data_IF_631154853701
#
_entry.id   IF_631154853701
#
_cell.length_a   1.000
_cell.length_b   1.000
_cell.length_c   1.000
_cell.angle_alpha   90.00
_cell.angle_beta   90.00
_cell.angle_gamma   90.00
#
_symmetry.space_group_name_H-M   'P 1'
#
loop_
_entity.id
_entity.type
_entity.pdbx_description
1 polymer ?
#
# COMPACT_ATOMS: atom_id res chain seq x y z
N UNK A 1 6.02 47.74 -13.54
CA UNK A 1 5.08 46.82 -14.19
C UNK A 1 5.58 45.60 -14.77
N UNK A 2 6.89 45.89 -15.53
CA UNK A 2 7.76 44.58 -16.25
C UNK A 2 8.43 43.72 -15.54
N UNK A 3 9.25 44.48 -14.44
CA UNK A 3 10.24 44.17 -13.46
C UNK A 3 8.82 42.78 -12.15
N UNK A 4 7.79 43.43 -11.71
CA UNK A 4 7.09 42.96 -11.17
C UNK A 4 6.63 41.57 -12.04
N UNK A 5 6.16 41.59 -13.14
CA UNK A 5 5.70 40.35 -14.06
C UNK A 5 7.08 39.34 -14.31
N UNK A 6 7.88 39.51 -13.94
CA UNK A 6 8.95 38.18 -13.68
C UNK A 6 8.99 38.61 -12.74
N UNK A 7 9.27 38.53 -11.91
CA UNK A 7 9.04 38.10 -10.39
C UNK A 7 8.49 37.04 -9.81
N UNK A 8 6.88 37.60 -10.65
CA UNK A 8 5.40 36.69 -10.00
C UNK A 8 5.86 35.11 -11.01
N UNK A 9 6.52 35.39 -12.39
CA UNK A 9 6.49 34.26 -13.26
C UNK A 9 7.86 33.44 -12.24
N UNK A 10 8.90 33.84 -11.82
CA UNK A 10 9.88 33.44 -11.03
C UNK A 10 9.41 32.62 -9.66
N UNK A 11 8.73 33.34 -9.10
CA UNK A 11 8.15 32.90 -7.81
C UNK A 11 7.32 31.52 -8.34
N UNK A 12 6.35 31.60 -9.52
CA UNK A 12 6.14 30.64 -9.49
C UNK A 12 6.30 29.43 -10.45
N UNK A 13 7.61 29.61 -10.90
CA UNK A 13 8.66 28.71 -11.71
C UNK A 13 9.03 27.88 -10.27
N UNK A 14 9.41 28.80 -9.44
CA UNK A 14 9.94 27.85 -8.01
C UNK A 14 9.05 27.24 -7.26
N UNK A 15 7.97 27.72 -7.44
CA UNK A 15 6.42 26.91 -6.35
C UNK A 15 6.49 25.71 -7.41
N UNK A 16 6.47 25.49 -8.35
CA UNK A 16 6.11 24.62 -9.14
C UNK A 16 7.08 23.41 -8.81
N UNK A 17 8.85 23.66 -9.34
CA UNK A 17 10.05 22.70 -8.87
C UNK A 17 9.62 22.22 -7.59
N UNK A 18 9.63 23.04 -6.45
CA UNK A 18 9.84 22.90 -5.22
C UNK A 18 8.43 21.98 -5.02
N UNK A 19 7.20 22.16 -5.32
CA UNK A 19 6.54 21.05 -5.05
C UNK A 19 6.69 19.57 -5.75
N UNK A 20 7.29 19.56 -7.27
CA UNK A 20 7.28 18.87 -8.08
C UNK A 20 8.80 17.91 -7.90
N UNK A 21 10.04 18.75 -6.50
CA UNK A 21 11.22 17.78 -6.73
C UNK A 21 11.11 16.36 -6.47
N UNK A 22 9.78 16.02 -5.58
CA UNK A 22 9.26 14.29 -5.62
C UNK A 22 9.42 14.07 -7.14
N UNK A 23 8.25 14.73 -7.72
CA UNK A 23 8.04 14.00 -8.95
C UNK A 23 9.01 14.03 -10.11
N UNK A 24 9.85 14.60 -10.19
CA UNK A 24 11.22 15.09 -10.72
C UNK A 24 12.54 14.45 -10.57
N UNK A 25 12.64 14.08 -9.46
CA UNK A 25 13.40 13.59 -8.94
C UNK A 25 13.27 12.30 -8.00
N UNK A 26 12.45 11.40 -7.91
CA UNK A 26 12.22 10.27 -7.69
C UNK A 26 12.05 9.36 -9.05
N UNK A 27 12.72 8.08 -9.22
CA UNK A 27 13.24 7.15 -9.58
C UNK A 27 12.65 7.36 -11.67
N UNK A 28 11.50 7.79 -11.46
CA UNK A 28 10.93 7.35 -12.85
C UNK A 28 10.28 8.39 -13.86
N UNK A 29 9.82 9.74 -12.68
CA UNK A 29 8.66 10.47 -12.86
C UNK A 29 7.36 10.15 -12.87
N UNK A 30 7.06 8.89 -13.22
CA UNK A 30 5.70 8.27 -13.01
C UNK A 30 5.38 8.46 -12.21
N UNK A 31 4.08 8.88 -11.68
CA UNK A 31 3.37 8.48 -10.66
C UNK A 31 3.04 7.22 -9.99
N UNK A 32 3.68 6.70 -9.09
CA UNK A 32 3.48 5.24 -8.06
C UNK A 32 2.14 4.83 -9.03
N UNK A 33 2.18 3.55 -9.22
CA UNK A 33 0.77 2.48 -9.80
C UNK A 33 -0.39 3.09 -8.39
N UNK A 34 -0.77 4.02 -8.67
CA UNK A 34 -2.34 4.38 -8.04
C UNK A 34 -3.52 3.08 -7.68
N UNK A 35 -3.27 2.00 -9.20
CA UNK A 35 -4.06 0.57 -8.83
C UNK A 35 -3.20 -0.36 -7.85
N UNK A 36 -4.30 -0.26 -6.78
CA UNK A 36 -4.24 -0.76 -5.19
C UNK A 36 -3.89 -1.94 -5.81
N UNK A 37 -4.33 -3.08 -6.95
CA UNK A 37 -4.18 -4.20 -7.41
C UNK A 37 -2.41 -4.51 -8.14
N UNK A 38 -2.39 -3.79 -8.45
CA UNK A 38 -0.97 -3.76 -9.56
C UNK A 38 0.64 -2.99 -8.59
N UNK A 39 0.31 -3.03 -7.53
CA UNK A 39 1.28 -1.65 -6.60
C UNK A 39 2.13 -2.80 -5.77
N UNK A 40 3.20 -3.66 -6.51
CA UNK A 40 3.87 -4.09 -5.50
C UNK A 40 4.68 -3.66 -4.54
N UNK A 41 4.58 -1.96 -4.44
CA UNK A 41 4.95 -1.28 -2.92
C UNK A 41 3.81 -1.43 -2.19
N UNK A 42 2.62 -1.58 -2.59
CA UNK A 42 1.19 -1.59 -1.92
C UNK A 42 1.16 -3.02 -1.26
N UNK A 43 1.31 -4.18 -2.02
CA UNK A 43 0.86 -5.66 -1.74
C UNK A 43 2.37 -6.28 -0.66
N UNK A 44 3.46 -5.19 -0.96
CA UNK A 44 4.88 -5.70 0.39
C UNK A 44 4.03 -5.47 2.00
N UNK A 45 3.40 -4.16 1.44
CA UNK A 45 2.66 -3.59 2.93
C UNK A 45 1.55 -4.26 3.73
N UNK A 46 0.98 -5.40 2.82
CA UNK A 46 -0.54 -6.48 2.90
C UNK A 46 -1.52 -4.96 2.35
N UNK A 47 -1.76 -4.49 1.82
CA UNK A 47 -2.59 -3.64 1.50
C UNK A 47 -3.09 -3.87 -0.02
N UNK A 48 -4.33 -4.99 0.25
CA UNK A 48 -4.94 -5.58 -1.19
C UNK A 48 -6.18 -4.67 -1.35
N UNK A 49 -7.06 -4.69 -2.60
CA UNK A 49 -8.05 -4.24 -2.86
C UNK A 49 -9.00 -5.09 -1.87
N UNK A 50 -10.49 -4.21 -2.04
CA UNK A 50 -11.03 -4.53 -0.85
C UNK A 50 -11.94 -5.43 -1.28
N UNK A 51 -12.07 -6.21 -2.43
CA UNK A 51 -12.59 -7.18 -3.08
C UNK A 51 -11.75 -8.40 -3.12
N UNK A 52 -10.46 -8.43 -2.72
CA UNK A 52 -9.25 -9.53 -2.74
C UNK A 52 -9.63 -9.82 -1.11
N UNK A 53 -9.36 -8.40 -0.29
CA UNK A 53 -8.88 -8.45 1.27
C UNK A 53 -10.47 -9.35 1.85
N UNK A 54 -11.79 -9.21 0.78
CA UNK A 54 -12.96 -9.98 1.48
C UNK A 54 -12.98 -11.55 1.12
N UNK A 55 -12.32 -11.55 -0.19
CA UNK A 55 -11.99 -12.97 0.08
C UNK A 55 -10.95 -13.78 0.57
N UNK A 56 -10.31 -13.13 0.53
CA UNK A 56 -8.91 -13.92 1.78
C UNK A 56 -9.62 -13.83 3.32
N UNK A 57 -10.18 -12.79 3.81
CA UNK A 57 -11.11 -12.99 5.00
C UNK A 57 -11.72 -14.04 5.16
N UNK A 58 -12.96 -14.15 4.04
CA UNK A 58 -14.04 -15.09 3.59
C UNK A 58 -13.19 -16.60 3.82
N UNK A 59 -12.11 -16.69 2.66
CA UNK A 59 -11.11 -18.37 2.99
C UNK A 59 -10.51 -18.07 3.87
N UNK A 60 -10.47 -17.37 5.31
CA UNK A 60 -9.63 -17.63 6.37
C UNK A 60 -10.63 -18.60 7.27
N UNK A 61 -9.92 -19.33 8.09
CA UNK A 61 -10.89 -20.67 8.94
C UNK A 61 -11.16 -19.79 9.79
N UNK A 62 -12.62 -19.82 10.07
CA UNK A 62 -13.43 -19.21 11.23
C UNK A 62 -12.86 -19.59 12.20
N UNK A 63 -12.79 -18.25 13.44
CA UNK A 63 -12.62 -18.31 14.89
C UNK A 63 -12.59 -19.79 15.63
N UNK A 64 -14.11 -20.92 15.08
CA UNK A 64 -14.43 -22.29 15.47
C UNK A 64 -13.89 -23.11 14.82
N UNK A 65 -13.24 -22.96 13.75
CA UNK A 65 -12.25 -23.92 12.73
C UNK A 65 -10.84 -23.97 13.50
N UNK A 66 -10.34 -22.77 13.96
CA UNK A 66 -9.16 -22.87 14.35
C UNK A 66 -8.85 -23.07 15.87
N UNK A 67 -10.47 -23.59 16.53
CA UNK A 67 -10.17 -23.58 17.87
C UNK A 67 -10.03 -24.84 18.05
N UNK A 68 -11.10 -26.26 16.92
CA UNK A 68 -11.09 -27.28 16.44
C UNK A 68 -10.18 -27.73 16.06
N UNK A 69 -9.47 -26.78 15.30
CA UNK A 69 -7.64 -27.62 14.84
C UNK A 69 -6.86 -27.79 16.28
N UNK A 70 -6.51 -26.37 17.20
CA UNK A 70 -6.10 -26.58 18.02
C UNK A 70 -6.40 -27.95 19.13
N UNK A 71 -7.57 -28.06 19.42
CA UNK A 71 -8.18 -29.05 19.79
C UNK A 71 -7.29 -30.23 19.38
N UNK A 72 -7.56 -30.76 18.11
CA UNK A 72 -7.09 -31.32 17.52
C UNK A 72 -5.74 -32.15 17.70
N UNK A 73 -5.17 -31.17 17.14
CA UNK A 73 -3.58 -30.87 17.48
C UNK A 73 -3.19 -31.14 18.46
N UNK A 74 -3.87 -30.67 19.94
CA UNK A 74 -3.52 -30.88 21.25
C UNK A 74 -3.62 -32.56 21.33
N UNK A 75 -4.91 -33.39 21.09
CA UNK A 75 -4.98 -34.50 21.02
C UNK A 75 -4.01 -34.93 20.71
N UNK A 76 -3.51 -35.23 19.46
CA UNK A 76 -2.72 -35.58 18.47
C UNK A 76 -0.87 -35.82 19.42
N UNK A 77 -0.88 -34.68 20.35
CA UNK A 77 0.31 -34.54 20.87
C UNK A 77 0.57 -35.12 22.31
N UNK A 78 -0.62 -35.26 22.55
CA UNK A 78 -0.84 -36.09 23.91
C UNK A 78 -1.01 -37.47 23.76
N UNK A 79 -0.78 -38.41 22.52
CA UNK A 79 -1.49 -39.79 21.58
C UNK A 79 -0.17 -40.15 21.69
N UNK A 80 1.01 -39.52 21.13
CA UNK A 80 2.13 -39.39 20.49
C UNK A 80 3.36 -39.47 22.08
N UNK A 81 3.21 -39.91 23.13
CA UNK A 81 3.80 -39.81 24.29
C UNK A 81 3.49 -40.75 25.15
#
# INVERSE_FOLDING_TARGET
>A
MIYTFFLVVLLLAVSIILLGVKTFFTKDGQFPNTHVGGNLALNSKGIFCAKFQDKQERNKKTLFERSMLNENNNEQTNSSL
#
